data_IF_812889903514
#
_entry.id   IF_812889903514
#
_cell.length_a   1.000
_cell.length_b   1.000
_cell.length_c   1.000
_cell.angle_alpha   90.00
_cell.angle_beta   90.00
_cell.angle_gamma   90.00
#
_symmetry.space_group_name_H-M   'P 1'
#
loop_
_entity.id
_entity.type
_entity.pdbx_description
1 polymer ?
#
# COMPACT_ATOMS: atom_id res chain seq x y z
N UNK A 1 -27.83 -6.81 13.88
CA UNK A 1 -27.11 -5.51 13.81
C UNK A 1 -27.81 -4.89 11.96
N UNK A 2 -27.77 -3.39 12.96
CA UNK A 2 -28.64 -2.51 11.87
C UNK A 2 -27.23 -2.39 10.81
N UNK A 3 -28.14 -2.37 9.51
CA UNK A 3 -27.41 -2.29 8.29
C UNK A 3 -26.73 -0.61 8.08
N UNK A 4 -25.08 -0.59 7.99
CA UNK A 4 -24.49 -0.03 7.75
C UNK A 4 -25.01 1.34 6.77
N UNK A 5 -25.20 2.48 6.91
CA UNK A 5 -25.83 3.86 5.90
C UNK A 5 -23.92 4.23 4.74
N UNK A 6 -24.83 4.26 3.38
CA UNK A 6 -24.27 4.19 2.64
C UNK A 6 -23.29 5.39 3.22
N UNK A 7 -23.49 6.71 3.81
CA UNK A 7 -22.48 7.94 4.61
C UNK A 7 -21.79 7.55 5.29
N UNK A 8 -22.19 6.59 6.33
CA UNK A 8 -21.37 5.98 7.29
C UNK A 8 -20.04 4.90 6.71
N UNK A 9 -20.32 4.20 5.92
CA UNK A 9 -19.06 3.63 5.15
C UNK A 9 -18.31 4.21 4.56
N UNK A 10 -18.51 5.62 3.88
CA UNK A 10 -18.02 6.97 2.77
C UNK A 10 -16.85 6.92 4.14
N UNK A 11 -17.46 7.55 4.96
CA UNK A 11 -16.84 8.34 6.23
C UNK A 11 -15.69 7.32 6.93
N UNK A 12 -15.86 5.98 7.17
CA UNK A 12 -14.71 5.28 7.28
C UNK A 12 -14.08 5.20 6.14
N UNK A 13 -14.28 5.19 5.24
CA UNK A 13 -13.45 4.54 3.96
C UNK A 13 -12.22 5.62 3.95
N UNK A 14 -12.68 6.90 4.12
CA UNK A 14 -11.70 8.14 4.28
C UNK A 14 -10.70 8.47 5.32
N UNK A 15 -11.55 7.93 6.56
CA UNK A 15 -10.93 7.87 7.89
C UNK A 15 -9.75 6.44 7.37
N UNK A 16 -9.84 5.62 6.87
CA UNK A 16 -8.67 4.78 6.66
C UNK A 16 -8.09 5.28 5.42
N UNK A 17 -8.43 5.91 4.29
CA UNK A 17 -7.60 6.48 3.85
C UNK A 17 -6.61 7.57 4.53
N UNK A 18 -7.01 8.15 5.11
CA UNK A 18 -6.05 9.33 6.14
C UNK A 18 -5.00 8.42 7.14
N UNK A 19 -5.26 7.47 7.35
CA UNK A 19 -4.37 6.59 8.47
C UNK A 19 -3.45 5.35 7.30
N UNK A 20 -3.55 5.25 6.02
CA UNK A 20 -2.99 4.92 5.53
C UNK A 20 -1.95 6.20 4.97
N UNK A 21 -2.27 6.82 4.62
CA UNK A 21 -1.00 8.15 4.33
C UNK A 21 -0.56 8.70 5.57
N UNK A 22 -0.91 8.10 6.88
CA UNK A 22 -0.17 8.87 8.06
C UNK A 22 0.76 7.42 8.16
N UNK A 23 1.15 6.39 7.52
CA UNK A 23 1.89 5.41 7.22
C UNK A 23 0.93 4.10 8.37
N UNK A 24 0.16 4.12 8.55
CA UNK A 24 -0.49 2.96 9.66
C UNK A 24 -0.13 1.58 8.53
N UNK A 25 0.29 0.62 9.47
CA UNK A 25 0.75 -0.69 9.41
C UNK A 25 -0.87 -1.80 8.73
N UNK A 26 -1.01 -2.29 7.99
CA UNK A 26 -1.75 -3.29 8.04
C UNK A 26 -2.66 -3.75 9.08
N UNK A 27 -1.54 -4.29 10.26
CA UNK A 27 -1.85 -4.80 11.47
C UNK A 27 -2.92 -3.70 12.06
N UNK A 28 -2.22 -2.51 12.54
CA UNK A 28 -3.10 -1.64 12.95
C UNK A 28 -4.51 -0.38 12.41
N UNK A 29 -4.82 -1.29 11.22
CA UNK A 29 -5.69 -0.58 10.33
C UNK A 29 -7.06 -1.79 10.73
N UNK A 30 -6.25 -3.00 10.67
CA UNK A 30 -7.66 -4.27 11.07
C UNK A 30 -7.67 -3.89 12.07
N UNK A 31 -7.07 -3.77 13.13
CA UNK A 31 -7.40 -3.66 14.57
C UNK A 31 -8.07 -2.43 15.09
N UNK A 32 -8.02 -1.13 14.41
CA UNK A 32 -8.95 -0.38 14.15
C UNK A 32 -10.65 -0.56 13.68
N UNK A 33 -10.04 -1.16 12.79
CA UNK A 33 -11.87 -1.30 12.22
C UNK A 33 -12.68 -2.33 13.40
N UNK A 34 -11.63 -3.79 13.65
CA UNK A 34 -12.54 -4.47 14.35
C UNK A 34 -12.90 -4.34 15.59
N UNK A 35 -11.37 -3.47 16.12
CA UNK A 35 -12.11 -3.04 17.90
C UNK A 35 -12.93 -1.68 18.05
N UNK A 36 -12.64 -0.66 17.10
CA UNK A 36 -13.49 0.58 17.05
C UNK A 36 -14.79 0.11 16.55
N UNK A 37 -14.78 -0.38 15.66
CA UNK A 37 -16.41 -0.53 14.88
C UNK A 37 -16.67 -2.41 14.98
N UNK A 38 -16.63 -2.91 15.62
CA UNK A 38 -16.70 -3.79 16.15
C UNK A 38 -17.42 -4.74 14.73
N UNK A 39 -16.54 -4.56 13.36
CA UNK A 39 -16.60 -5.81 12.22
C UNK A 39 -15.77 -6.62 12.05
N UNK A 40 -16.74 -7.72 11.41
CA UNK A 40 -15.73 -8.92 11.18
C UNK A 40 -14.22 -8.44 10.40
N UNK A 41 -13.10 -9.84 10.36
CA UNK A 41 -12.37 -9.59 9.65
C UNK A 41 -12.30 -8.90 7.84
N UNK A 42 -13.21 -10.19 7.51
CA UNK A 42 -13.49 -10.00 6.25
C UNK A 42 -14.05 -8.55 6.09
N UNK A 43 -15.12 -7.72 6.54
CA UNK A 43 -15.26 -6.85 6.83
C UNK A 43 -14.27 -5.59 6.41
N UNK A 44 -13.42 -5.91 7.30
CA UNK A 44 -12.45 -4.82 7.54
C UNK A 44 -11.39 -4.94 6.87
N UNK A 45 -11.19 -6.08 5.79
CA UNK A 45 -10.02 -6.16 4.26
C UNK A 45 -10.51 -5.66 4.15
N UNK A 46 -12.19 -5.43 3.26
CA UNK A 46 -12.92 -4.91 2.30
C UNK A 46 -12.90 -3.57 2.92
N UNK A 47 -13.12 -3.02 3.61
CA UNK A 47 -12.78 -1.20 3.58
C UNK A 47 -11.34 -0.88 3.61
N UNK A 48 -10.05 -1.57 4.20
CA UNK A 48 -8.96 -1.50 4.00
C UNK A 48 -8.56 -1.30 2.77
N UNK A 49 -9.14 -1.98 1.32
CA UNK A 49 -9.23 -2.47 0.27
C UNK A 49 -9.43 -0.82 -0.02
N UNK A 50 -11.21 -1.03 -0.45
CA UNK A 50 -11.72 0.42 -0.60
C UNK A 50 -11.25 1.83 -0.46
N UNK A 51 -10.26 1.65 0.96
CA UNK A 51 -9.35 2.94 1.41
C UNK A 51 -8.12 3.06 0.38
N UNK A 52 -7.59 1.78 0.75
CA UNK A 52 -6.37 2.22 -0.90
C UNK A 52 -6.59 2.49 -2.10
N UNK A 53 -7.41 2.12 -2.61
CA UNK A 53 -8.46 2.37 -4.25
C UNK A 53 -8.65 4.09 -3.82
N UNK A 54 -9.00 4.68 -2.78
CA UNK A 54 -9.15 5.96 -3.02
C UNK A 54 -7.47 6.76 -2.80
N UNK A 55 -7.14 6.15 -1.59
CA UNK A 55 -5.45 6.82 -2.36
C UNK A 55 -4.72 6.56 -2.99
N UNK A 56 -4.89 5.28 -4.10
CA UNK A 56 -4.76 5.37 -5.37
C UNK A 56 -4.67 6.40 -6.35
N UNK A 57 -6.34 6.61 -6.08
CA UNK A 57 -7.00 7.98 -6.88
C UNK A 57 -6.53 8.90 -6.62
N UNK A 58 -6.19 9.30 -5.48
CA UNK A 58 -5.90 10.78 -4.70
C UNK A 58 -4.65 11.07 -5.09
N UNK A 59 -3.94 10.30 -5.39
CA UNK A 59 -2.17 10.40 -6.33
C UNK A 59 -2.47 10.52 -7.84
N UNK A 60 -1.61 12.07 -8.19
CA UNK A 60 -1.98 12.41 -9.35
C UNK A 60 -1.11 12.23 -10.08
N UNK A 61 -0.96 11.87 -11.07
CA UNK A 61 -0.14 11.30 -11.99
C UNK A 61 1.96 12.22 -11.87
N UNK A 62 1.83 13.53 -11.36
CA UNK A 62 3.16 14.07 -10.83
C UNK A 62 3.32 13.05 -9.53
N UNK A 63 2.34 12.95 -8.56
CA UNK A 63 3.22 12.19 -7.22
C UNK A 63 3.13 10.97 -7.38
N UNK A 64 2.61 10.00 -8.34
CA UNK A 64 2.45 8.96 -9.10
C UNK A 64 3.97 9.00 -9.46
N UNK A 65 4.80 9.38 -10.55
CA UNK A 65 5.43 9.79 -11.21
C UNK A 65 6.91 9.57 -10.14
N UNK A 66 7.03 10.52 -9.24
CA UNK A 66 7.82 10.75 -8.19
C UNK A 66 7.95 9.83 -7.19
N UNK A 67 6.76 9.26 -6.89
CA UNK A 67 6.45 7.83 -5.88
C UNK A 67 7.42 6.94 -6.59
N UNK A 68 6.89 6.47 -8.35
CA UNK A 68 7.79 5.57 -8.74
C UNK A 68 9.18 5.92 -9.22
N UNK A 69 9.86 7.05 -9.45
CA UNK A 69 11.27 7.03 -9.51
C UNK A 69 11.85 6.86 -7.72
N UNK A 70 11.11 7.47 -6.86
CA UNK A 70 11.78 7.09 -5.37
C UNK A 70 12.27 5.59 -5.01
N UNK A 71 11.31 4.63 -5.51
CA UNK A 71 10.58 3.07 -5.77
C UNK A 71 11.63 2.51 -6.23
N UNK A 72 12.27 3.02 -7.61
CA UNK A 72 13.32 2.54 -8.89
C UNK A 72 14.48 2.69 -8.03
N UNK A 73 14.78 4.00 -7.80
CA UNK A 73 15.96 4.49 -7.13
C UNK A 73 16.29 3.53 -5.86
N UNK A 74 15.78 3.28 -5.17
CA UNK A 74 15.81 2.59 -3.75
C UNK A 74 15.83 1.03 -4.05
N UNK A 75 15.30 0.82 -5.17
CA UNK A 75 15.44 -0.88 -5.47
C UNK A 75 17.11 -0.84 -6.39
N UNK A 76 17.27 0.02 -7.13
CA UNK A 76 18.87 -0.31 -7.50
C UNK A 76 20.16 0.21 -6.09
N UNK A 77 19.62 0.81 -5.48
CA UNK A 77 20.54 0.61 -4.65
C UNK A 77 20.69 -0.30 -3.77
N UNK A 78 19.64 -1.12 -3.27
CA UNK A 78 18.92 -2.97 -2.81
C UNK A 78 20.11 -3.42 -3.60
N UNK A 79 20.07 -3.30 -5.49
CA UNK A 79 20.51 -4.53 -6.06
C UNK A 79 22.12 -4.07 -5.76
N UNK A 80 22.72 -3.05 -5.37
CA UNK A 80 24.00 -2.30 -5.26
C UNK A 80 24.70 -3.01 -4.30
N UNK A 81 23.78 -2.86 -3.30
CA UNK A 81 24.58 -3.23 -1.61
C UNK A 81 24.59 -4.88 -1.66
N UNK A 82 23.36 -5.65 -2.48
CA UNK A 82 23.21 -6.99 -2.15
C UNK A 82 24.24 -7.55 -3.11
N UNK A 83 24.63 -6.88 -4.13
CA UNK A 83 26.10 -7.07 -5.04
C UNK A 83 27.45 -7.11 -4.41
N UNK A 84 27.43 -6.17 -3.90
CA UNK A 84 28.57 -5.68 -2.85
C UNK A 84 28.76 -6.64 -1.41
N UNK A 85 27.72 -7.31 -1.03
CA UNK A 85 27.72 -8.10 0.22
C UNK A 85 27.38 -9.54 0.09
N UNK A 86 27.70 -9.48 -1.51
CA UNK A 86 27.09 -11.22 -1.68
C UNK A 86 26.31 -12.20 -1.66
N UNK A 87 25.23 -11.43 -1.54
CA UNK A 87 23.70 -11.38 -1.14
C UNK A 87 23.20 -11.90 -3.01
N UNK A 88 23.29 -12.29 -3.58
CA UNK A 88 22.82 -12.48 -5.16
C UNK A 88 21.09 -12.49 -4.87
N UNK A 89 20.60 -13.45 -4.53
CA UNK A 89 19.28 -13.38 -4.41
C UNK A 89 18.57 -12.13 -4.36
N UNK A 90 18.60 -11.34 -3.25
CA UNK A 90 18.25 -10.13 -3.08
C UNK A 90 18.47 -9.52 -4.22
N UNK A 91 19.74 -9.40 -4.56
CA UNK A 91 20.02 -8.48 -5.71
C UNK A 91 19.39 -8.71 -7.13
N UNK A 92 18.98 -9.98 -7.47
CA UNK A 92 17.68 -10.72 -8.27
C UNK A 92 16.41 -10.54 -8.15
N UNK A 93 16.27 -10.85 -6.61
CA UNK A 93 15.01 -10.12 -6.50
C UNK A 93 14.51 -8.35 -6.67
N UNK A 94 15.72 -7.84 -6.07
CA UNK A 94 15.12 -6.12 -6.33
C UNK A 94 15.52 -6.08 -8.33
N UNK A 95 16.45 -6.76 -8.50
CA UNK A 95 15.95 -6.18 -10.17
C UNK A 95 14.41 -6.86 -10.66
N UNK A 96 13.91 -8.39 -10.10
CA UNK A 96 12.65 -8.27 -10.79
C UNK A 96 12.07 -7.51 -11.01
N UNK A 97 11.80 -7.01 -9.47
CA UNK A 97 11.15 -5.63 -8.84
C UNK A 97 10.78 -4.44 -9.94
N UNK A 98 12.20 -4.38 -10.25
CA UNK A 98 12.30 -3.43 -11.55
C UNK A 98 11.67 -3.17 -12.52
N UNK A 99 12.03 -4.45 -12.71
CA UNK A 99 11.43 -4.85 -14.35
C UNK A 99 10.16 -4.97 -14.42
N UNK A 100 9.53 -5.49 -13.40
CA UNK A 100 8.25 -4.86 -13.31
C UNK A 100 7.46 -3.92 -13.18
N UNK A 101 8.25 -2.74 -11.88
CA UNK A 101 7.94 -1.61 -12.67
C UNK A 101 8.18 -0.75 -13.24
N UNK A 102 8.99 -0.39 -14.05
CA UNK A 102 9.34 0.23 -15.74
C UNK A 102 8.58 -0.68 -16.52
N UNK A 103 7.84 -1.87 -16.46
CA UNK A 103 7.23 -2.36 -17.85
C UNK A 103 7.77 -3.60 -18.60
N UNK A 104 9.06 -3.53 -18.50
CA UNK A 104 9.88 -4.72 -19.17
C UNK A 104 9.23 -5.67 -18.82
N UNK A 105 9.20 -6.26 -17.43
CA UNK A 105 8.62 -8.04 -17.50
C UNK A 105 7.26 -7.61 -17.78
N UNK A 106 7.05 -8.50 -18.75
CA UNK A 106 5.57 -9.12 -19.45
C UNK A 106 5.63 -10.60 -20.33
#
# INVERSE_FOLDING_TARGET
MSKCTRKEKLRRVEELADLIVKGWSQRQLMSHVTCSWGLSAEQAHRYVREARDVVKGDLNDIERADMLAAKIQMLEQIAADAVASGRENNAIGAIRLLNELVGFGR
#
